data_IF_452206705575
#
_entry.id   IF_452206705575
#
_cell.length_a   1.000
_cell.length_b   1.000
_cell.length_c   1.000
_cell.angle_alpha   90.00
_cell.angle_beta   90.00
_cell.angle_gamma   90.00
#
_symmetry.space_group_name_H-M   'P 1'
#
loop_
_entity.id
_entity.type
_entity.pdbx_description
1 polymer ?
#
# COMPACT_ATOMS: atom_id res chain seq x y z
N UNK A 1 42.32 33.25 -39.30
CA UNK A 1 41.24 32.66 -39.82
C UNK A 1 40.94 31.32 -40.00
N UNK A 2 41.76 30.32 -40.03
CA UNK A 2 42.01 29.08 -39.62
C UNK A 2 42.01 28.73 -38.37
N UNK A 3 42.93 29.33 -37.60
CA UNK A 3 43.22 29.33 -36.07
C UNK A 3 41.97 29.42 -35.23
N UNK A 4 40.87 30.71 -35.75
CA UNK A 4 39.57 30.75 -34.63
C UNK A 4 38.58 29.63 -35.04
N UNK A 5 38.59 29.03 -36.49
CA UNK A 5 37.57 27.72 -36.78
C UNK A 5 38.26 26.56 -36.23
N UNK A 6 39.65 26.45 -35.60
CA UNK A 6 39.69 24.86 -34.64
C UNK A 6 39.81 25.30 -33.41
N UNK A 7 39.77 26.43 -32.93
CA UNK A 7 38.88 26.78 -31.36
C UNK A 7 37.96 26.74 -30.95
N UNK A 8 37.24 26.93 -32.52
CA UNK A 8 35.86 26.47 -32.27
C UNK A 8 34.81 25.19 -32.14
N UNK A 9 36.29 24.68 -33.07
CA UNK A 9 35.63 22.89 -33.18
C UNK A 9 36.15 22.02 -32.26
N UNK A 10 37.18 22.76 -31.37
CA UNK A 10 37.65 21.95 -30.29
C UNK A 10 36.84 22.31 -28.88
N UNK A 11 36.51 23.31 -29.04
CA UNK A 11 34.99 23.65 -27.92
C UNK A 11 33.60 22.84 -28.68
N UNK A 12 33.72 23.13 -29.30
CA UNK A 12 32.26 22.25 -30.04
C UNK A 12 32.44 21.05 -29.36
N UNK A 13 33.58 20.47 -30.03
CA UNK A 13 33.92 19.01 -29.36
C UNK A 13 33.87 18.65 -28.01
N UNK A 14 34.48 19.61 -27.01
CA UNK A 14 34.47 19.50 -25.90
C UNK A 14 32.90 19.77 -25.10
N UNK A 15 32.05 20.61 -25.71
CA UNK A 15 30.55 20.62 -25.39
C UNK A 15 29.54 19.64 -25.32
N UNK A 16 30.12 18.74 -26.49
CA UNK A 16 29.66 17.31 -27.10
C UNK A 16 29.90 16.76 -26.46
N UNK A 17 31.18 16.51 -25.80
CA UNK A 17 31.27 15.31 -25.11
C UNK A 17 30.97 15.58 -23.48
N UNK A 18 30.92 16.48 -23.16
CA UNK A 18 30.46 17.18 -21.47
C UNK A 18 28.89 16.75 -21.95
N UNK A 19 28.04 17.23 -23.02
CA UNK A 19 26.75 17.01 -22.54
C UNK A 19 26.07 15.54 -22.92
N UNK A 20 27.10 14.93 -23.72
CA UNK A 20 26.86 13.07 -24.39
C UNK A 20 26.77 12.47 -22.62
N UNK A 21 27.90 12.80 -22.24
CA UNK A 21 28.16 12.39 -20.53
C UNK A 21 27.40 12.25 -19.80
N UNK A 22 26.90 13.57 -19.81
CA UNK A 22 25.73 13.88 -18.67
C UNK A 22 24.78 13.34 -19.11
N UNK A 23 23.97 12.95 -20.07
CA UNK A 23 23.09 12.74 -20.41
C UNK A 23 22.89 11.11 -20.57
N UNK A 24 24.09 10.54 -20.68
CA UNK A 24 24.37 9.15 -20.57
C UNK A 24 24.03 8.87 -19.25
N UNK A 25 24.70 9.77 -17.81
CA UNK A 25 24.63 9.82 -16.43
C UNK A 25 23.29 9.98 -16.06
N UNK A 26 22.50 10.53 -17.11
CA UNK A 26 21.38 11.04 -16.08
C UNK A 26 20.45 9.51 -16.47
N UNK A 27 20.61 8.82 -17.60
CA UNK A 27 20.27 8.06 -18.42
C UNK A 27 20.18 6.66 -17.32
N UNK A 28 21.27 6.16 -16.91
CA UNK A 28 21.67 5.17 -16.10
C UNK A 28 21.15 5.38 -15.13
N UNK A 29 21.62 6.65 -14.32
CA UNK A 29 20.66 6.82 -13.04
C UNK A 29 18.92 6.90 -13.30
N UNK A 30 18.25 7.27 -14.02
CA UNK A 30 16.81 7.02 -13.96
C UNK A 30 16.45 5.98 -13.87
N UNK A 31 17.39 4.76 -14.86
CA UNK A 31 17.17 3.39 -15.56
C UNK A 31 17.75 2.54 -13.87
N UNK A 32 18.59 2.64 -13.32
CA UNK A 32 18.36 2.72 -11.86
C UNK A 32 17.54 2.51 -10.60
N UNK A 33 17.37 3.59 -10.75
CA UNK A 33 15.88 4.33 -9.69
C UNK A 33 14.94 3.72 -9.79
N UNK A 34 14.65 3.43 -11.77
CA UNK A 34 13.29 2.83 -12.12
C UNK A 34 13.46 1.77 -11.53
N UNK A 35 14.09 0.51 -11.39
CA UNK A 35 14.30 -0.50 -11.41
C UNK A 35 14.15 -1.23 -9.90
N UNK A 36 14.82 0.27 -8.92
CA UNK A 36 14.69 -0.06 -7.48
C UNK A 36 13.19 0.16 -7.36
N UNK A 37 12.20 1.09 -7.70
CA UNK A 37 11.19 1.51 -7.46
C UNK A 37 10.59 0.16 -8.05
N UNK A 38 10.33 -0.34 -9.39
CA UNK A 38 9.74 -1.57 -9.90
C UNK A 38 9.97 -2.55 -8.34
N UNK A 39 10.91 -2.94 -8.47
CA UNK A 39 11.53 -3.65 -7.27
C UNK A 39 10.61 -3.75 -5.96
N UNK A 40 10.36 -2.26 -5.33
CA UNK A 40 9.95 -2.14 -3.98
C UNK A 40 8.50 -2.04 -4.41
N UNK A 41 7.79 -1.62 -5.70
CA UNK A 41 6.81 -1.84 -6.02
C UNK A 41 6.02 -3.30 -5.74
N UNK A 42 6.52 -4.40 -6.62
CA UNK A 42 6.19 -5.58 -6.99
C UNK A 42 6.18 -6.25 -5.04
N UNK A 43 7.29 -5.79 -3.87
CA UNK A 43 7.11 -6.03 -2.84
C UNK A 43 5.87 -5.92 -2.06
N UNK A 44 5.90 -4.30 -2.30
CA UNK A 44 4.40 -4.14 -1.76
C UNK A 44 3.29 -4.56 -2.17
N UNK A 45 2.97 -4.74 -3.45
CA UNK A 45 1.97 -5.28 -4.15
C UNK A 45 1.56 -6.67 -3.51
N UNK A 46 2.49 -6.91 -3.18
CA UNK A 46 2.20 -9.01 -2.67
C UNK A 46 1.82 -8.61 -1.16
N UNK A 47 2.19 -7.75 -0.34
CA UNK A 47 2.00 -7.63 0.74
C UNK A 47 0.33 -6.57 0.66
N UNK A 48 0.05 -6.16 0.14
CA UNK A 48 -1.12 -5.38 -0.81
C UNK A 48 -2.19 -6.41 -0.75
N UNK A 49 -2.10 -7.08 -1.72
CA UNK A 49 -3.06 -8.18 -2.53
C UNK A 49 -3.22 -9.25 -1.48
N UNK A 50 -2.13 -9.65 -0.49
CA UNK A 50 -2.45 -10.44 0.83
C UNK A 50 -3.41 -10.03 1.71
N UNK A 51 -3.84 -8.59 1.96
CA UNK A 51 -4.83 -8.15 2.93
C UNK A 51 -6.09 -8.29 2.19
N UNK A 52 -5.64 -7.49 1.34
CA UNK A 52 -7.49 -7.52 0.33
C UNK A 52 -7.75 -8.67 -0.22
N UNK A 53 -7.26 -9.86 -0.02
CA UNK A 53 -7.50 -11.06 -0.87
C UNK A 53 -8.55 -12.03 0.64
N UNK A 54 -7.36 -11.82 1.74
CA UNK A 54 -8.25 -12.24 3.06
C UNK A 54 -9.10 -11.63 2.92
N UNK A 55 -9.45 -10.39 3.35
CA UNK A 55 -10.70 -9.54 3.17
C UNK A 55 -11.74 -10.15 2.28
N UNK A 56 -11.61 -10.30 1.41
CA UNK A 56 -11.97 -10.50 -0.08
C UNK A 56 -12.94 -11.88 0.57
N UNK A 57 -11.89 -12.77 1.07
CA UNK A 57 -12.28 -14.48 1.24
C UNK A 57 -13.07 -14.76 2.41
N UNK A 58 -12.86 -13.54 3.43
CA UNK A 58 -13.46 -13.53 4.81
C UNK A 58 -14.92 -12.82 4.73
N UNK A 59 -15.20 -12.60 4.14
CA UNK A 59 -16.36 -11.85 3.68
C UNK A 59 -17.22 -12.83 2.77
N UNK A 60 -16.70 -13.26 1.87
CA UNK A 60 -17.20 -14.41 0.92
C UNK A 60 -17.80 -15.50 2.55
N UNK A 61 -16.66 -16.17 3.14
CA UNK A 61 -17.00 -17.18 3.69
C UNK A 61 -18.35 -16.73 5.18
N UNK A 62 -18.11 -15.24 5.17
CA UNK A 62 -19.28 -14.73 6.25
C UNK A 62 -20.96 -14.89 5.77
N UNK A 63 -20.72 -14.61 4.57
CA UNK A 63 -22.07 -14.39 3.57
C UNK A 63 -22.76 -15.91 3.72
N UNK A 64 -21.59 -16.85 3.17
CA UNK A 64 -21.85 -18.05 2.79
C UNK A 64 -21.83 -19.14 4.07
N UNK A 65 -21.70 -18.69 5.15
CA UNK A 65 -21.96 -19.25 6.83
C UNK A 65 -23.79 -18.98 7.34
N UNK A 66 -24.07 -17.35 6.67
CA UNK A 66 -25.16 -16.40 7.15
C UNK A 66 -24.66 -15.60 8.63
N UNK A 67 -23.70 -15.07 8.52
CA UNK A 67 -23.44 -15.02 10.57
C UNK A 67 -24.53 -13.52 10.34
N UNK A 68 -24.71 -13.48 11.59
CA UNK A 68 -26.04 -12.52 11.69
C UNK A 68 -24.66 -10.99 12.11
N UNK A 69 -25.42 -9.81 11.79
CA UNK A 69 -24.45 -8.39 11.75
C UNK A 69 -23.88 -8.37 13.19
N UNK A 70 -24.40 -8.63 14.15
CA UNK A 70 -24.05 -8.67 15.71
C UNK A 70 -22.73 -9.46 16.22
N UNK A 71 -22.94 -11.18 15.41
CA UNK A 71 -21.86 -11.91 15.61
C UNK A 71 -20.51 -11.89 14.88
N UNK A 72 -20.45 -10.72 13.17
CA UNK A 72 -19.65 -10.54 12.40
C UNK A 72 -18.48 -10.20 12.89
N UNK A 73 -18.54 -9.16 13.62
CA UNK A 73 -17.12 -8.86 14.24
C UNK A 73 -16.74 -9.98 15.25
N UNK A 74 -16.84 -10.12 15.91
CA UNK A 74 -16.56 -11.42 17.17
C UNK A 74 -15.72 -12.55 15.75
N UNK A 75 -16.68 -12.68 14.96
CA UNK A 75 -16.16 -14.25 14.23
C UNK A 75 -15.32 -14.07 13.33
N UNK A 76 -15.23 -12.59 12.67
CA UNK A 76 -14.01 -12.03 12.24
C UNK A 76 -12.58 -12.23 12.43
N UNK A 77 -12.64 -11.30 13.90
CA UNK A 77 -11.66 -11.19 14.76
C UNK A 77 -11.30 -12.73 14.99
N UNK A 78 -12.01 -13.55 15.02
CA UNK A 78 -11.56 -14.36 15.37
C UNK A 78 -10.55 -15.60 13.94
N UNK A 79 -11.45 -15.28 13.30
CA UNK A 79 -10.76 -16.25 11.80
C UNK A 79 -9.48 -15.54 11.71
N UNK A 80 -9.40 -14.20 11.91
CA UNK A 80 -8.15 -13.33 11.28
C UNK A 80 -7.34 -13.62 12.07
N UNK A 81 -7.16 -13.85 13.67
CA UNK A 81 -6.19 -14.63 14.82
C UNK A 81 -5.86 -15.31 13.50
N UNK A 82 -6.07 -16.89 13.13
CA UNK A 82 -5.99 -17.35 12.54
C UNK A 82 -5.50 -17.50 11.08
N UNK A 83 -5.93 -16.25 9.98
CA UNK A 83 -5.23 -16.66 9.06
C UNK A 83 -5.07 -15.03 8.47
N UNK A 84 -4.52 -14.13 9.63
CA UNK A 84 -4.04 -12.84 9.10
C UNK A 84 -2.68 -12.74 8.36
N UNK A 85 -2.70 -12.21 7.49
CA UNK A 85 -1.55 -11.80 6.06
C UNK A 85 -0.06 -11.23 7.20
N UNK A 86 0.46 -11.85 6.86
CA UNK A 86 1.78 -11.19 7.38
C UNK A 86 2.55 -10.20 6.28
N UNK A 87 2.57 -8.67 6.65
CA UNK A 87 3.30 -8.24 5.72
C UNK A 87 4.81 -8.11 5.99
N UNK A 88 5.36 -7.77 4.78
CA UNK A 88 6.78 -7.83 5.08
C UNK A 88 7.53 -6.79 5.58
N UNK A 89 8.89 -7.63 6.34
CA UNK A 89 9.64 -6.50 7.28
C UNK A 89 10.15 -5.45 6.29
N UNK A 90 10.03 -5.35 4.90
CA UNK A 90 10.82 -4.72 4.55
C UNK A 90 9.75 -3.75 3.63
N UNK A 91 8.53 -3.61 3.73
CA UNK A 91 7.19 -2.71 3.50
C UNK A 91 7.55 -1.55 3.84
N UNK A 92 8.29 -0.80 5.13
CA UNK A 92 8.30 0.58 5.24
C UNK A 92 9.37 1.32 4.47
N UNK A 93 10.46 0.23 4.04
CA UNK A 93 11.92 0.60 3.41
C UNK A 93 11.24 0.28 1.97
N UNK A 94 10.35 -0.04 1.82
CA UNK A 94 9.88 -0.27 0.20
C UNK A 94 8.72 1.29 -0.12
N UNK A 95 8.01 1.29 1.17
CA UNK A 95 6.81 2.35 0.96
C UNK A 95 7.84 3.40 0.57
N UNK A 96 8.94 3.96 1.64
CA UNK A 96 9.37 5.12 1.63
C UNK A 96 9.83 5.50 0.17
N UNK A 97 10.60 4.47 -0.60
CA UNK A 97 11.47 4.31 -2.04
C UNK A 97 10.00 4.97 -3.36
N UNK A 98 8.96 4.45 -2.49
CA UNK A 98 7.44 4.95 -3.90
C UNK A 98 6.96 5.84 -3.62
N UNK A 99 7.15 6.57 -2.18
CA UNK A 99 6.14 7.80 -1.95
C UNK A 99 6.33 8.71 -2.26
N UNK A 100 7.66 9.42 -2.82
CA UNK A 100 7.50 10.46 -4.15
C UNK A 100 7.23 10.84 -5.15
N UNK A 101 6.10 9.45 -5.60
CA UNK A 101 6.18 9.38 -6.84
C UNK A 101 4.43 10.29 -7.30
N UNK A 102 3.76 10.22 -6.09
CA UNK A 102 2.36 10.51 -5.69
C UNK A 102 1.89 10.62 -4.57
N UNK A 103 1.31 11.88 -3.84
CA UNK A 103 0.93 12.27 -2.88
C UNK A 103 -0.38 11.31 -2.38
N UNK A 104 -1.08 10.76 -3.16
CA UNK A 104 -2.36 10.16 -2.88
C UNK A 104 -2.34 8.70 -2.57
N UNK A 105 -0.64 8.12 -3.23
CA UNK A 105 -0.33 6.78 -3.33
C UNK A 105 0.25 6.42 -1.57
N UNK A 106 1.35 7.73 -1.02
CA UNK A 106 1.90 7.60 -0.18
C UNK A 106 0.79 8.10 1.42
N UNK A 107 -0.49 8.33 0.80
CA UNK A 107 -1.78 8.29 1.67
C UNK A 107 -1.86 7.63 2.19
N UNK A 108 -2.51 6.06 0.85
CA UNK A 108 -2.90 4.99 1.21
C UNK A 108 -2.18 4.25 1.51
N UNK A 109 -0.81 4.06 1.60
CA UNK A 109 0.24 3.41 1.75
C UNK A 109 0.18 3.72 3.54
N UNK A 110 0.59 4.92 3.89
CA UNK A 110 0.51 5.47 4.86
C UNK A 110 -0.42 4.93 6.28
N UNK A 111 -1.72 4.79 5.24
CA UNK A 111 -3.17 4.82 6.23
C UNK A 111 -3.27 3.42 6.10
N UNK A 112 -2.83 2.63 5.50
CA UNK A 112 -2.65 0.96 5.14
C UNK A 112 -2.14 0.60 6.19
N UNK A 113 -0.86 0.99 6.29
CA UNK A 113 0.32 0.52 7.65
C UNK A 113 -0.31 0.52 8.76
N UNK A 114 -0.59 2.16 9.16
CA UNK A 114 -1.03 2.44 10.46
C UNK A 114 -2.34 1.87 11.12
N UNK A 115 -3.68 1.42 9.54
CA UNK A 115 -4.37 0.44 10.46
C UNK A 115 -4.40 -0.69 10.37
N UNK A 116 -3.05 -1.10 9.45
CA UNK A 116 -2.77 -3.16 9.62
C UNK A 116 -2.15 -3.29 11.09
N UNK A 117 -1.29 -2.06 11.89
CA UNK A 117 -0.48 -2.04 12.75
C UNK A 117 -1.56 -2.37 14.18
N UNK A 118 -2.21 -1.15 14.22
CA UNK A 118 -3.72 -1.40 15.02
C UNK A 118 -4.44 -2.93 14.66
N UNK A 119 -4.61 -3.14 13.93
CA UNK A 119 -5.30 -4.37 13.73
C UNK A 119 -4.50 -5.81 14.47
N UNK A 120 -3.22 -5.57 14.37
CA UNK A 120 -2.39 -6.29 14.51
C UNK A 120 -1.99 -6.12 16.46
N UNK A 121 -2.32 -5.11 16.54
CA UNK A 121 -2.32 -5.08 18.32
C UNK A 121 -3.77 -5.47 19.04
N UNK A 122 -4.82 -5.21 18.11
CA UNK A 122 -6.33 -5.87 18.48
C UNK A 122 -6.29 -7.35 18.48
N UNK A 123 -5.69 -8.05 17.56
CA UNK A 123 -5.98 -9.53 17.08
C UNK A 123 -5.26 -10.16 18.01
N UNK A 124 -3.98 -9.57 18.63
CA UNK A 124 -2.84 -10.12 19.74
C UNK A 124 -3.59 -10.66 21.03
N UNK A 125 -4.32 -9.38 21.22
CA UNK A 125 -5.06 -9.40 22.37
C UNK A 125 -6.31 -10.37 22.82
N UNK A 126 -6.82 -10.63 21.17
CA UNK A 126 -7.91 -11.38 21.37
C UNK A 126 -7.52 -12.78 21.25
N UNK A 127 -6.22 -12.90 20.66
CA UNK A 127 -5.22 -14.26 20.32
C UNK A 127 -5.31 -14.64 21.83
N UNK A 128 -4.75 -13.96 22.94
CA UNK A 128 -4.40 -14.99 24.62
C UNK A 128 -5.94 -14.85 24.53
N UNK A 129 -6.83 -13.96 24.82
CA UNK A 129 -7.83 -14.46 25.06
C UNK A 129 -8.59 -15.82 24.97
N UNK A 130 -8.43 -16.07 23.00
CA UNK A 130 -9.02 -17.14 23.16
C UNK A 130 -8.55 -18.54 23.30
N UNK A 131 -6.98 -18.36 23.68
CA UNK A 131 -5.91 -19.15 24.28
C UNK A 131 -6.88 -19.44 25.68
N UNK A 132 -6.70 -18.72 26.54
CA UNK A 132 -7.27 -18.63 27.77
C UNK A 132 -8.59 -19.28 27.96
N UNK A 133 -9.60 -19.15 27.17
CA UNK A 133 -10.69 -19.93 26.61
C UNK A 133 -10.69 -21.32 26.10
N UNK A 134 -9.37 -21.63 25.61
CA UNK A 134 -9.13 -22.75 25.16
C UNK A 134 -8.61 -24.15 25.99
N UNK A 135 -7.46 -22.80 26.91
CA UNK A 135 -7.13 -23.72 27.82
C UNK A 135 -8.07 -24.06 29.48
N UNK A 136 -9.02 -23.06 29.60
CA UNK A 136 -9.38 -23.14 30.77
C UNK A 136 -10.99 -23.46 30.92
N UNK A 137 -11.41 -22.90 29.48
CA UNK A 137 -13.44 -23.10 29.35
C UNK A 137 -13.25 -21.36 29.68
N UNK A 138 -12.49 -20.98 30.63
CA UNK A 138 -13.06 -18.91 30.78
C UNK A 138 -12.26 -18.22 30.06
N UNK A 139 -12.82 -17.04 30.40
CA UNK A 139 -11.88 -15.48 30.21
C UNK A 139 -11.73 -14.60 31.32
N UNK A 140 -10.78 -14.15 31.30
CA UNK A 140 -10.59 -13.38 32.83
C UNK A 140 -11.63 -12.10 32.34
N UNK A 141 -11.40 -11.32 30.90
CA UNK A 141 -11.29 -10.27 30.59
C UNK A 141 -13.40 -10.37 30.39
N UNK A 142 -14.08 -9.27 30.60
CA UNK A 142 -15.11 -9.09 30.26
C UNK A 142 -15.84 -9.09 28.34
N UNK A 143 -16.77 -9.43 28.34
CA UNK A 143 -17.44 -9.94 26.94
C UNK A 143 -17.36 -8.69 26.28
N UNK A 144 -17.77 -7.53 27.20
CA UNK A 144 -17.83 -6.04 26.01
C UNK A 144 -16.96 -5.55 25.54
N UNK A 145 -15.73 -5.71 26.53
CA UNK A 145 -13.81 -5.94 26.27
C UNK A 145 -13.69 -6.60 24.72
N UNK A 146 -13.84 -7.45 25.18
CA UNK A 146 -13.73 -8.49 23.82
C UNK A 146 -14.36 -8.41 22.47
N UNK A 147 -15.65 -7.70 22.71
CA UNK A 147 -16.65 -7.35 21.67
C UNK A 147 -15.98 -5.99 20.71
N UNK A 148 -15.79 -5.27 21.62
CA UNK A 148 -14.96 -3.74 21.26
C UNK A 148 -13.35 -4.06 20.76
N UNK A 149 -12.53 -4.98 21.30
CA UNK A 149 -11.82 -5.14 20.44
C UNK A 149 -11.33 -5.97 19.13
N UNK A 150 -12.87 -6.88 18.78
CA UNK A 150 -13.08 -7.69 17.62
C UNK A 150 -13.71 -6.42 16.77
N UNK A 151 -14.37 -5.23 17.11
CA UNK A 151 -15.26 -4.36 16.44
C UNK A 151 -14.09 -3.24 15.96
N UNK A 152 -13.12 -2.77 16.70
CA UNK A 152 -12.03 -2.38 16.13
C UNK A 152 -11.14 -3.14 14.54
N UNK A 153 -11.17 -4.56 15.51
CA UNK A 153 -9.72 -4.84 14.62
C UNK A 153 -10.68 -5.37 12.98
N UNK A 154 -11.97 -5.27 13.23
CA UNK A 154 -12.73 -5.80 12.08
C UNK A 154 -12.59 -4.56 11.23
N UNK A 155 -13.04 -3.60 11.66
CA UNK A 155 -13.22 -2.38 10.81
C UNK A 155 -12.45 -2.25 10.54
N UNK A 156 -10.58 -1.89 10.94
CA UNK A 156 -9.68 -1.25 11.09
C UNK A 156 -8.72 -1.92 9.93
N UNK A 157 -9.79 -3.27 9.74
CA UNK A 157 -8.88 -4.39 8.55
C UNK A 157 -9.99 -4.10 7.54
N UNK A 158 -10.98 -3.87 7.52
CA UNK A 158 -11.84 -3.88 5.94
C UNK A 158 -11.37 -2.28 5.77
N UNK A 159 -11.16 -1.57 6.03
CA UNK A 159 -10.22 0.18 6.19
C UNK A 159 -9.19 -0.28 5.26
N UNK A 160 -8.22 -1.33 6.06
CA UNK A 160 -7.02 -1.01 6.03
C UNK A 160 -6.98 -2.22 4.20
N UNK A 161 -7.45 -3.02 4.18
CA UNK A 161 -7.95 -3.44 2.77
C UNK A 161 -8.08 -2.57 1.87
N UNK A 162 -9.18 -1.82 2.05
CA UNK A 162 -9.46 -0.74 1.01
C UNK A 162 -8.41 0.05 0.49
N UNK A 163 -7.71 0.31 1.59
CA UNK A 163 -6.36 1.34 1.14
C UNK A 163 -5.45 0.52 0.40
N UNK A 164 -5.50 -0.82 0.90
CA UNK A 164 -4.54 -1.28 -0.21
C UNK A 164 -4.65 -1.59 -1.61
N UNK A 165 -5.71 -1.83 -1.64
CA UNK A 165 -6.97 -2.15 -3.08
C UNK A 165 -6.49 -0.65 -4.29
N UNK A 166 -6.68 0.33 -3.18
CA UNK A 166 -6.54 1.79 -3.95
C UNK A 166 -4.81 2.10 -4.03
N UNK A 167 -4.05 1.18 -2.91
CA UNK A 167 -2.57 1.70 -3.47
C UNK A 167 -1.93 0.78 -4.27
N UNK A 168 -2.93 -0.28 -4.38
CA UNK A 168 -2.43 -1.61 -5.46
C UNK A 168 -2.32 -1.27 -6.91
N UNK A 169 -3.55 -0.25 -6.75
CA UNK A 169 -3.98 0.43 -8.37
C UNK A 169 -3.10 1.04 -8.55
N UNK A 170 -2.67 1.95 -8.02
CA UNK A 170 -1.80 3.02 -7.91
C UNK A 170 -0.51 2.69 -8.42
N UNK A 171 -0.03 2.03 -7.77
CA UNK A 171 1.38 1.20 -7.84
C UNK A 171 1.59 0.32 -9.26
N UNK A 172 0.13 -0.60 -9.60
CA UNK A 172 0.03 -0.99 -11.16
C UNK A 172 0.45 -0.26 -12.06
N UNK A 173 -0.57 1.20 -11.68
CA UNK A 173 -0.12 1.92 -13.10
C UNK A 173 1.14 3.26 -13.17
N UNK A 174 1.60 3.56 -11.80
CA UNK A 174 2.51 4.55 -11.58
C UNK A 174 4.22 3.93 -11.70
N UNK A 175 3.98 2.60 -11.36
CA UNK A 175 5.51 2.26 -11.42
C UNK A 175 5.24 0.99 -12.20
N UNK A 176 4.43 0.00 -12.39
CA UNK A 176 4.53 -1.50 -12.74
C UNK A 176 3.58 -1.41 -14.15
N UNK A 177 3.06 0.11 -14.76
CA UNK A 177 2.57 -0.29 -15.93
C UNK A 177 3.85 0.40 -17.06
N UNK A 178 3.55 -0.05 -18.36
CA UNK A 178 4.80 -0.12 -19.28
C UNK A 178 4.72 1.57 -19.61
N UNK A 179 4.06 2.30 -19.33
CA UNK A 179 3.71 4.17 -19.83
C UNK A 179 3.33 4.71 -18.78
N UNK A 180 4.53 4.91 -17.14
CA UNK A 180 4.25 5.59 -16.22
C UNK A 180 3.69 6.72 -16.27
N UNK A 181 4.62 7.45 -16.93
CA UNK A 181 4.46 8.90 -17.27
C UNK A 181 3.03 9.37 -18.24
N UNK A 182 2.68 8.57 -18.71
CA UNK A 182 1.70 8.40 -19.56
C UNK A 182 0.24 8.57 -18.74
N UNK A 183 0.18 7.41 -17.88
CA UNK A 183 -0.38 7.11 -16.54
C UNK A 183 -0.88 8.60 -15.89
N UNK A 184 0.59 8.70 -15.01
CA UNK A 184 0.72 10.68 -13.95
C UNK A 184 -0.13 11.16 -15.59
N UNK A 185 -0.07 11.61 -16.42
CA UNK A 185 -0.87 12.52 -17.02
C UNK A 185 -2.42 12.45 -17.55
N UNK A 186 -2.75 11.38 -17.88
CA UNK A 186 -4.10 10.37 -17.85
C UNK A 186 -4.85 11.13 -16.85
N UNK A 187 -4.26 10.46 -15.40
CA UNK A 187 -4.90 10.67 -14.20
C UNK A 187 -4.86 12.29 -13.82
N UNK A 188 -4.24 13.04 -14.10
CA UNK A 188 -4.03 14.65 -13.60
C UNK A 188 -5.70 14.38 -14.72
N UNK A 189 -5.65 15.02 -15.60
CA UNK A 189 -6.37 15.24 -16.82
C UNK A 189 -7.70 14.78 -16.31
N UNK A 190 -8.27 13.36 -16.62
CA UNK A 190 -9.56 12.47 -16.87
C UNK A 190 -8.65 11.36 -15.63
N UNK A 191 -9.39 11.47 -14.47
CA UNK A 191 -9.21 10.11 -13.32
C UNK A 191 -10.43 9.38 -14.14
N UNK A 192 -10.31 7.81 -13.94
CA UNK A 192 -11.43 6.70 -14.04
C UNK A 192 -11.68 6.77 -12.83
N UNK A 193 -13.01 5.86 -12.95
CA UNK A 193 -14.61 5.77 -11.69
C UNK A 193 -13.35 5.26 -10.28
N UNK A 194 -11.90 4.37 -10.55
CA UNK A 194 -11.85 3.80 -9.72
C UNK A 194 -10.55 5.08 -8.97
N UNK A 195 -10.01 5.35 -9.51
CA UNK A 195 -9.02 6.91 -9.49
C UNK A 195 -10.03 7.72 -8.57
N UNK A 196 -10.81 8.34 -8.71
CA UNK A 196 -12.57 8.91 -8.07
C UNK A 196 -12.64 8.23 -6.55
N UNK A 197 -12.75 7.45 -6.33
CA UNK A 197 -13.58 6.37 -5.79
C UNK A 197 -11.78 6.55 -4.29
N UNK A 198 -10.89 6.66 -5.05
CA UNK A 198 -10.09 5.97 -3.88
C UNK A 198 -9.85 7.63 -3.77
N UNK A 199 -9.73 8.89 -4.51
CA UNK A 199 -9.59 10.29 -3.81
C UNK A 199 -10.45 10.46 -2.62
N UNK A 200 -11.73 9.88 -2.98
CA UNK A 200 -12.54 10.04 -2.10
C UNK A 200 -12.72 9.63 -0.90
N UNK A 201 -12.52 8.41 -0.88
CA UNK A 201 -11.93 7.67 0.41
C UNK A 201 -11.14 8.77 1.27
N UNK A 202 -9.53 9.20 0.57
CA UNK A 202 -8.73 9.89 1.18
C UNK A 202 -9.68 11.15 2.01
N UNK A 203 -10.62 11.65 1.07
CA UNK A 203 -11.25 13.17 1.89
C UNK A 203 -12.01 12.31 2.82
N UNK A 204 -12.74 11.39 2.93
CA UNK A 204 -14.08 10.91 3.35
C UNK A 204 -12.62 10.89 5.39
N UNK A 205 -11.62 10.18 5.02
CA UNK A 205 -11.16 9.86 6.26
C UNK A 205 -10.71 11.34 7.19
N UNK A 206 -10.60 12.39 5.78
CA UNK A 206 -10.29 13.50 6.37
C UNK A 206 -11.58 14.52 7.29
N UNK A 207 -12.23 14.37 7.37
CA UNK A 207 -13.80 14.37 8.13
C UNK A 207 -14.05 13.78 9.07
N UNK A 208 -13.82 13.17 9.57
CA UNK A 208 -14.07 11.95 10.31
C UNK A 208 -13.63 12.35 11.74
N UNK A 209 -12.73 13.71 11.87
CA UNK A 209 -12.07 13.85 13.26
C UNK A 209 -13.01 15.16 13.54
#
# INVERSE_FOLDING_TARGET
MNEIIKQLDHWQTLIGAFLGGLLVALLVAYEARRREEISAAMLLVGDLVGVSAAQSSLVELAEKVSIVDDDLAPWMAERLVWSRPKISLMYEASMVRVMPLCPELSAHLSLFHTLYIGVEHHLNRLEVDFEEFRRTGKITRSKESINADARLAMNSFVAAAEHAKCAEHLLTHLVLGHFPTWHRVRRTLCPSKEEQKCKERLKKGSTAH
#
